data_IF_253795768881
#
_entry.id   IF_253795768881
#
_cell.length_a   1.000
_cell.length_b   1.000
_cell.length_c   1.000
_cell.angle_alpha   90.00
_cell.angle_beta   90.00
_cell.angle_gamma   90.00
#
_symmetry.space_group_name_H-M   'P 1'
#
loop_
_entity.id
_entity.type
_entity.pdbx_description
1 polymer ?
#
# COMPACT_ATOMS: atom_id res chain seq x y z
N UNK A 1 7.48 -18.97 -3.79
CA UNK A 1 7.02 -17.86 -3.09
C UNK A 1 6.94 -18.13 -1.55
N UNK A 2 7.57 -16.85 -0.95
CA UNK A 2 7.34 -17.84 1.04
C UNK A 2 5.88 -17.41 0.63
N UNK A 3 5.28 -18.37 1.59
CA UNK A 3 3.63 -18.16 2.33
C UNK A 3 3.33 -16.94 2.84
N UNK A 4 2.77 -16.44 2.37
CA UNK A 4 2.15 -14.69 2.63
C UNK A 4 0.94 -15.20 3.28
N UNK A 5 1.14 -14.98 4.58
CA UNK A 5 0.05 -15.33 6.10
C UNK A 5 -1.31 -14.12 5.89
N UNK A 6 -1.33 -13.13 5.63
CA UNK A 6 -2.58 -11.90 6.02
C UNK A 6 -2.73 -12.04 4.26
N UNK A 7 -4.16 -11.24 4.03
CA UNK A 7 -4.96 -10.97 2.98
C UNK A 7 -5.76 -9.80 3.53
N UNK A 8 -5.35 -8.61 3.33
CA UNK A 8 -6.69 -7.35 3.23
C UNK A 8 -7.24 -7.09 2.04
N UNK A 9 -8.97 -6.87 2.97
CA UNK A 9 -9.72 -7.12 1.70
C UNK A 9 -10.23 -5.62 2.42
N UNK A 10 -11.19 -5.14 1.41
CA UNK A 10 -12.28 -4.02 1.55
C UNK A 10 -13.99 -4.28 1.68
N UNK A 11 -13.53 -3.56 2.97
CA UNK A 11 -15.64 -3.48 3.50
C UNK A 11 -16.21 -2.52 2.19
N UNK A 12 -17.41 -2.80 2.90
CA UNK A 12 -18.83 -2.58 2.19
C UNK A 12 -18.91 -0.68 1.86
N UNK A 13 -18.17 0.04 2.75
CA UNK A 13 -18.28 1.51 2.70
C UNK A 13 -17.21 2.14 2.09
N UNK A 14 -16.25 1.34 1.39
CA UNK A 14 -14.93 1.42 1.25
C UNK A 14 -14.29 0.77 0.46
N UNK A 15 -13.95 0.76 -1.04
CA UNK A 15 -12.97 0.33 -1.64
C UNK A 15 -11.73 0.04 -1.39
N UNK A 16 -11.21 0.89 -0.26
CA UNK A 16 -9.89 1.68 0.13
C UNK A 16 -9.44 0.98 1.58
N UNK A 17 -8.56 0.23 1.88
CA UNK A 17 -7.70 0.10 3.37
C UNK A 17 -6.59 0.88 3.53
N UNK A 18 -6.55 1.56 4.92
CA UNK A 18 -5.10 1.85 4.90
C UNK A 18 -3.77 0.86 5.56
N UNK A 19 -3.10 0.71 4.47
CA UNK A 19 -2.19 -0.49 5.01
C UNK A 19 -1.54 -0.25 5.66
N UNK A 20 -0.90 1.22 6.05
CA UNK A 20 -0.04 1.58 6.85
C UNK A 20 -0.61 0.59 8.64
N UNK A 21 -1.97 1.01 8.91
CA UNK A 21 -2.53 0.20 9.95
C UNK A 21 -2.45 -1.65 10.17
N UNK A 22 -2.18 -1.72 8.76
CA UNK A 22 -1.69 -3.16 9.24
C UNK A 22 -0.65 -3.04 9.55
N UNK A 23 0.68 -2.35 9.79
CA UNK A 23 2.27 -1.78 10.26
C UNK A 23 2.41 -1.03 11.30
N UNK A 24 1.40 -1.30 12.65
CA UNK A 24 0.98 -0.60 13.77
C UNK A 24 0.68 0.74 13.37
N UNK A 25 0.39 1.91 12.28
CA UNK A 25 0.54 3.37 12.25
C UNK A 25 -1.19 3.20 11.33
N UNK A 26 -2.48 3.74 11.92
CA UNK A 26 -3.16 3.60 11.72
C UNK A 26 -3.79 5.03 11.64
N UNK A 27 -2.78 6.11 12.45
CA UNK A 27 -2.97 7.28 11.91
C UNK A 27 -2.28 8.27 11.04
N UNK A 28 -1.59 7.64 9.65
CA UNK A 28 -0.73 7.65 9.14
C UNK A 28 -1.23 7.38 7.53
N UNK A 29 -1.54 7.78 6.72
CA UNK A 29 -1.67 6.99 5.42
C UNK A 29 -0.79 7.42 4.27
N UNK A 30 -0.33 6.10 3.14
CA UNK A 30 -0.04 6.58 2.06
C UNK A 30 0.05 7.69 1.27
N UNK A 31 0.37 8.39 0.39
CA UNK A 31 0.28 9.40 -0.50
C UNK A 31 -0.52 9.10 -1.34
N UNK A 32 -1.66 9.78 -1.92
CA UNK A 32 -2.13 9.57 -2.83
C UNK A 32 -3.95 8.22 -2.46
N UNK A 33 -4.43 8.42 -1.20
CA UNK A 33 -5.31 7.72 -0.39
C UNK A 33 -6.38 8.92 -0.73
N UNK A 34 -7.63 8.58 -0.98
CA UNK A 34 -8.53 9.15 -1.02
C UNK A 34 -9.28 10.20 0.06
N UNK A 35 -9.01 11.22 0.88
CA UNK A 35 -9.79 11.81 1.56
C UNK A 35 -10.71 11.41 2.09
N UNK A 36 -11.63 11.74 1.30
CA UNK A 36 -13.00 11.42 1.40
C UNK A 36 -13.25 9.89 1.99
N UNK A 37 -12.13 8.87 1.90
CA UNK A 37 -12.30 7.68 2.30
C UNK A 37 -11.84 7.16 3.25
N UNK A 38 -11.24 8.48 4.10
CA UNK A 38 -10.42 7.82 5.34
C UNK A 38 -11.65 8.06 6.40
N UNK A 39 -13.03 8.71 6.43
CA UNK A 39 -13.68 8.47 7.12
C UNK A 39 -14.00 7.07 7.71
N UNK A 40 -14.53 6.52 6.03
CA UNK A 40 -15.29 5.34 5.73
C UNK A 40 -14.41 4.55 6.47
N UNK A 41 -12.83 3.87 6.11
CA UNK A 41 -11.81 3.23 6.26
C UNK A 41 -11.70 3.06 8.33
N UNK A 42 -12.14 4.56 8.63
CA UNK A 42 -11.61 4.40 10.05
C UNK A 42 -13.19 4.13 10.96
N UNK A 43 -13.59 4.31 10.15
CA UNK A 43 -15.58 3.41 10.98
C UNK A 43 -15.25 1.98 10.69
N UNK A 44 -15.36 1.73 9.57
CA UNK A 44 -14.73 0.10 9.38
C UNK A 44 -13.00 -0.34 10.06
N UNK A 45 -12.36 0.38 10.45
CA UNK A 45 -11.22 -0.23 10.97
C UNK A 45 -9.82 -0.05 9.66
N UNK A 46 -8.90 0.58 10.35
CA UNK A 46 -7.83 0.86 9.27
C UNK A 46 -7.43 -0.58 8.27
N UNK A 47 -7.18 -1.57 9.23
CA UNK A 47 -6.93 -2.61 8.45
C UNK A 47 -7.51 -3.61 7.76
N UNK A 48 -8.20 -4.31 7.78
CA UNK A 48 -9.56 -5.64 7.45
C UNK A 48 -8.43 -6.56 6.91
N UNK A 49 -8.17 -7.48 7.85
CA UNK A 49 -7.14 -8.41 7.74
C UNK A 49 -7.72 -9.67 8.20
N UNK A 50 -7.95 -10.56 7.60
CA UNK A 50 -8.14 -12.11 7.46
C UNK A 50 -6.46 -13.17 7.06
N UNK A 51 -6.30 -14.35 7.70
CA UNK A 51 -5.65 -15.38 7.87
C UNK A 51 -5.78 -15.59 6.09
N UNK A 52 -4.61 -15.91 5.26
CA UNK A 52 -4.42 -16.72 4.36
C UNK A 52 -4.61 -18.58 4.49
N UNK A 53 -5.65 -18.58 3.44
CA UNK A 53 -6.16 -20.31 3.71
C UNK A 53 -5.16 -21.17 2.77
N UNK A 54 -4.77 -22.77 3.45
CA UNK A 54 -3.97 -23.70 2.32
C UNK A 54 -4.54 -23.68 1.07
N UNK A 55 -5.04 -23.39 0.73
CA UNK A 55 -5.56 -23.95 -0.98
C UNK A 55 -5.20 -22.01 -1.67
N UNK A 56 -5.26 -21.23 -1.28
CA UNK A 56 -5.52 -19.79 -1.51
C UNK A 56 -3.75 -19.77 -2.17
N UNK A 57 -3.66 -19.58 -3.42
CA UNK A 57 -2.45 -19.07 -4.18
C UNK A 57 -2.00 -17.68 -3.87
N UNK A 58 -1.13 -17.18 -3.75
CA UNK A 58 -1.17 -15.73 -4.36
C UNK A 58 0.15 -15.60 -4.68
N UNK A 59 -0.14 -14.98 -6.21
CA UNK A 59 0.72 -13.99 -7.08
C UNK A 59 1.36 -12.77 -6.55
N UNK A 60 2.59 -12.87 -5.90
CA UNK A 60 2.63 -11.43 -5.74
C UNK A 60 3.81 -10.71 -6.97
N UNK A 61 2.94 -10.69 -7.75
CA UNK A 61 3.70 -9.99 -8.95
C UNK A 61 4.19 -8.78 -8.47
N UNK A 62 3.73 -7.97 -7.52
CA UNK A 62 3.99 -6.13 -7.28
C UNK A 62 4.64 -6.09 -5.93
N UNK A 63 5.48 -6.34 -5.04
CA UNK A 63 5.62 -6.27 -3.80
C UNK A 63 6.36 -4.84 -3.27
N UNK A 64 5.34 -3.92 -2.17
CA UNK A 64 6.07 -2.94 -1.89
C UNK A 64 6.25 -3.01 -0.10
N UNK A 65 8.01 -2.71 0.13
CA UNK A 65 8.26 -2.37 0.96
C UNK A 65 8.03 -1.06 1.86
N UNK A 66 7.75 -0.81 2.94
CA UNK A 66 7.69 0.56 3.46
C UNK A 66 8.94 0.72 3.88
N UNK A 67 8.76 2.04 4.39
CA UNK A 67 10.28 2.88 4.26
C UNK A 67 10.16 3.42 5.75
N UNK A 68 11.03 3.14 6.62
CA UNK A 68 10.91 4.33 8.44
C UNK A 68 11.47 5.61 8.17
N UNK A 69 10.95 6.10 9.45
CA UNK A 69 11.56 7.55 9.73
C UNK A 69 10.48 8.49 8.88
N UNK A 70 10.59 8.59 7.17
CA UNK A 70 9.88 9.69 6.28
C UNK A 70 9.45 9.16 5.04
N UNK A 71 8.42 7.73 5.58
CA UNK A 71 7.56 7.00 4.60
C UNK A 71 6.73 8.12 3.44
N UNK A 72 6.15 7.76 2.53
CA UNK A 72 5.56 8.52 1.61
C UNK A 72 4.34 8.78 2.09
N UNK A 73 3.90 9.61 3.20
CA UNK A 73 2.68 9.74 3.37
C UNK A 73 2.51 11.60 2.65
N UNK A 74 0.95 11.25 2.69
CA UNK A 74 0.03 12.53 2.38
C UNK A 74 0.67 13.88 2.85
N UNK A 75 0.29 14.72 1.67
CA UNK A 75 0.70 16.26 2.09
C UNK A 75 -0.17 16.67 3.52
N UNK A 76 -1.15 16.53 3.52
CA UNK A 76 -2.18 16.69 4.68
C UNK A 76 -1.44 16.40 6.07
N UNK A 77 -0.98 15.23 6.16
CA UNK A 77 -0.44 14.72 7.08
C UNK A 77 0.64 15.08 7.44
N UNK A 78 1.47 15.78 6.46
CA UNK A 78 2.46 16.29 6.72
C UNK A 78 3.14 17.47 7.42
N UNK A 79 1.62 18.37 6.71
CA UNK A 79 1.39 19.51 7.31
C UNK A 79 0.68 19.74 8.34
N UNK A 80 -0.11 18.68 9.07
CA UNK A 80 -0.44 18.29 10.42
C UNK A 80 0.55 17.95 11.09
N UNK A 81 1.26 17.36 10.90
CA UNK A 81 1.98 16.83 11.95
C UNK A 81 4.02 16.84 11.64
N UNK A 82 4.20 17.96 11.61
CA UNK A 82 5.13 18.07 10.33
C UNK A 82 6.67 17.42 11.69
N UNK A 83 6.28 17.54 13.17
CA UNK A 83 7.15 17.15 13.48
C UNK A 83 7.02 15.16 14.22
N UNK A 84 6.07 14.85 13.54
CA UNK A 84 6.02 13.61 13.76
C UNK A 84 6.59 12.83 12.24
N UNK A 85 6.83 13.58 11.27
CA UNK A 85 7.34 13.21 9.63
C UNK A 85 9.19 12.87 10.39
N UNK A 86 9.32 11.56 9.69
CA UNK A 86 11.29 11.32 10.23
C UNK A 86 11.22 10.59 11.33
N UNK A 87 9.88 10.02 11.90
CA UNK A 87 10.12 9.07 12.94
C UNK A 87 9.34 8.17 13.58
N UNK A 88 9.03 7.71 12.30
CA UNK A 88 8.04 7.08 12.04
C UNK A 88 8.54 5.47 11.87
N UNK A 89 8.48 4.54 12.79
CA UNK A 89 8.93 2.89 12.61
C UNK A 89 7.65 2.20 12.60
N UNK A 90 8.03 1.60 11.49
CA UNK A 90 6.62 0.26 11.13
C UNK A 90 7.21 -0.80 11.97
N UNK A 91 5.83 -1.77 12.37
CA UNK A 91 6.03 -2.78 13.12
C UNK A 91 6.90 -3.77 12.35
N UNK A 92 8.08 -4.35 12.76
CA UNK A 92 9.12 -5.16 12.07
C UNK A 92 8.90 -6.68 12.31
N UNK A 93 7.71 -6.90 13.03
CA UNK A 93 7.27 -8.49 13.87
C UNK A 93 6.11 -8.51 12.60
N UNK A 94 5.22 -7.70 11.76
CA UNK A 94 4.13 -7.65 11.24
C UNK A 94 4.50 -8.65 9.81
N UNK A 95 3.76 -9.48 9.31
CA UNK A 95 4.18 -10.51 8.26
C UNK A 95 3.68 -10.06 7.12
N UNK A 96 4.33 -10.00 6.06
CA UNK A 96 3.51 -9.53 4.85
C UNK A 96 1.76 -9.94 4.12
N UNK A 97 1.51 -8.86 3.94
CA UNK A 97 0.07 -9.00 3.45
C UNK A 97 -0.35 -8.71 1.91
N UNK A 98 -1.00 -9.39 1.73
CA UNK A 98 -1.36 -9.62 0.24
C UNK A 98 -2.70 -8.37 0.28
N UNK A 99 -3.11 -7.87 -1.19
CA UNK A 99 -4.55 -7.35 -1.05
C UNK A 99 -5.30 -8.44 -2.11
N UNK A 100 -6.49 -8.99 -1.49
CA UNK A 100 -7.73 -8.85 -2.39
C UNK A 100 -8.23 -8.78 -3.37
N UNK A 101 -8.48 -8.88 -4.53
CA UNK A 101 -9.07 -8.76 -5.58
C UNK A 101 -10.33 -7.47 -4.90
N UNK A 102 -10.54 -5.68 -6.05
CA UNK A 102 -11.52 -4.76 -5.20
C UNK A 102 -10.94 -4.80 -4.34
N UNK A 103 -9.78 -4.65 -4.02
CA UNK A 103 -9.47 -3.53 -2.59
C UNK A 103 -8.14 -3.18 -3.21
N UNK A 104 -8.77 -1.39 -2.61
CA UNK A 104 -7.16 -0.64 -3.12
C UNK A 104 -6.76 -0.14 -1.67
N UNK A 105 -5.22 0.02 -2.12
CA UNK A 105 -4.16 0.58 -1.17
C UNK A 105 -3.57 1.42 -2.07
N UNK A 106 -3.24 2.81 -2.24
CA UNK A 106 -2.14 3.49 -2.64
C UNK A 106 -0.58 2.77 -2.61
N UNK A 107 0.39 2.73 -3.48
CA UNK A 107 1.39 1.80 -3.25
C UNK A 107 2.18 2.91 -4.81
N UNK A 108 3.79 3.16 -4.49
CA UNK A 108 4.24 3.58 -4.97
C UNK A 108 6.00 3.24 -5.88
N UNK A 109 6.59 3.50 -6.45
CA UNK A 109 7.29 3.18 -7.00
C UNK A 109 8.95 3.25 -6.06
N UNK A 110 8.63 3.45 -4.81
CA UNK A 110 10.10 3.61 -3.87
C UNK A 110 9.82 2.31 -3.15
N UNK A 111 10.91 1.54 -3.37
CA UNK A 111 11.20 -0.15 -2.38
C UNK A 111 10.36 -0.58 -2.84
N UNK A 112 9.73 -1.11 -4.27
CA UNK A 112 8.91 -1.78 -5.08
C UNK A 112 9.73 -2.95 -5.87
N UNK A 113 8.91 -3.74 -5.71
CA UNK A 113 10.07 -5.06 -6.43
C UNK A 113 8.27 -5.28 -7.85
N UNK A 114 8.80 -5.25 -8.88
CA UNK A 114 7.88 -5.96 -9.77
C UNK A 114 8.37 -7.03 -10.42
N UNK A 115 7.72 -7.77 -10.40
CA UNK A 115 7.64 -9.29 -11.67
C UNK A 115 7.23 -8.93 -13.03
N UNK A 116 8.06 -9.77 -13.65
CA UNK A 116 7.72 -9.81 -15.24
C UNK A 116 6.41 -9.54 -16.06
N UNK A 117 5.43 -10.46 -15.43
CA UNK A 117 4.02 -10.91 -15.45
C UNK A 117 3.43 -9.25 -15.35
N UNK A 118 4.18 -8.42 -14.10
CA UNK A 118 3.69 -6.99 -14.30
C UNK A 118 4.74 -5.96 -14.44
N UNK A 119 5.12 -6.04 -15.12
CA UNK A 119 6.54 -5.07 -15.44
C UNK A 119 5.61 -3.84 -17.18
N UNK A 120 4.44 -4.42 -17.82
CA UNK A 120 3.53 -3.27 -17.81
C UNK A 120 3.08 -2.19 -16.87
N UNK A 121 2.72 -2.52 -15.85
CA UNK A 121 2.47 -1.70 -14.83
C UNK A 121 3.76 -1.05 -14.75
N UNK A 122 5.08 -0.66 -15.19
CA UNK A 122 5.82 0.46 -15.13
C UNK A 122 5.90 1.53 -15.79
N UNK A 123 4.77 1.90 -16.35
CA UNK A 123 4.45 2.71 -17.54
C UNK A 123 4.04 3.59 -17.02
N UNK A 124 4.66 4.88 -17.09
CA UNK A 124 4.34 6.03 -16.51
C UNK A 124 3.26 7.22 -17.09
N UNK A 125 2.07 7.91 -16.80
CA UNK A 125 1.45 8.74 -17.30
C UNK A 125 2.40 10.30 -17.41
N UNK A 126 2.82 10.65 -18.51
CA UNK A 126 3.52 11.52 -18.86
C UNK A 126 3.41 13.09 -19.38
N UNK A 127 1.37 13.25 -18.86
CA UNK A 127 0.64 14.58 -18.65
C UNK A 127 0.67 15.06 -17.60
N UNK A 128 0.87 14.47 -16.79
CA UNK A 128 0.71 14.51 -15.04
C UNK A 128 2.60 14.67 -14.43
N UNK A 129 2.11 15.70 -13.00
CA UNK A 129 3.36 15.57 -12.03
C UNK A 129 4.02 14.63 -11.69
N UNK A 130 5.30 14.72 -11.70
CA UNK A 130 5.95 13.30 -11.09
C UNK A 130 5.36 12.45 -9.58
N UNK A 131 4.61 12.90 -8.91
CA UNK A 131 3.32 12.23 -7.78
C UNK A 131 2.29 11.78 -8.03
N UNK A 132 2.08 13.04 -8.95
CA UNK A 132 0.44 12.69 -9.65
C UNK A 132 0.45 11.39 -10.49
N UNK A 133 1.25 10.92 -11.40
CA UNK A 133 1.90 9.64 -11.80
C UNK A 133 2.04 8.81 -11.18
N UNK A 134 2.50 8.67 -10.72
CA UNK A 134 3.21 7.51 -9.60
C UNK A 134 1.59 7.23 -8.84
N UNK A 135 0.77 8.22 -8.18
CA UNK A 135 -0.19 7.44 -7.83
C UNK A 135 -1.20 7.11 -9.22
N UNK A 136 -1.38 7.89 -10.08
CA UNK A 136 -2.41 7.39 -11.02
C UNK A 136 -2.22 6.06 -11.28
N UNK A 137 -0.78 5.75 -11.90
CA UNK A 137 0.12 5.11 -11.83
C UNK A 137 -0.34 3.39 -10.81
N UNK A 138 -0.28 3.84 -9.88
CA UNK A 138 -0.90 3.01 -8.74
C UNK A 138 -2.36 2.09 -8.94
N UNK A 139 -3.20 3.21 -9.17
CA UNK A 139 -4.51 2.73 -9.29
C UNK A 139 -4.25 2.00 -10.39
N UNK A 140 -4.41 2.16 -11.16
CA UNK A 140 -4.78 1.50 -13.25
C UNK A 140 -3.91 0.19 -12.68
N UNK A 141 -3.16 0.28 -12.27
CA UNK A 141 -2.17 -1.08 -12.28
C UNK A 141 -2.74 -1.75 -11.25
N UNK A 142 -2.95 -1.53 -10.06
CA UNK A 142 -3.63 -2.10 -9.26
C UNK A 142 -4.87 -3.07 -9.67
N UNK A 143 -6.23 -2.18 -9.99
CA UNK A 143 -7.04 -2.86 -11.28
C UNK A 143 -6.91 -3.82 -12.25
N UNK A 144 -5.72 -3.91 -13.35
CA UNK A 144 -5.17 -4.81 -13.91
C UNK A 144 -4.47 -5.94 -13.71
N UNK A 145 -3.97 -5.48 -12.42
CA UNK A 145 -3.01 -7.02 -11.37
C UNK A 145 -4.07 -8.26 -11.50
N UNK A 146 -5.52 -7.73 -11.18
CA UNK A 146 -5.89 -8.17 -10.94
C UNK A 146 -7.11 -9.48 -12.02
N UNK A 147 -6.87 -8.74 -12.76
CA UNK A 147 -7.03 -9.60 -14.20
C UNK A 147 -6.12 -10.20 -14.84
N UNK A 148 -4.77 -10.47 -14.20
CA UNK A 148 -3.95 -11.08 -14.78
C UNK A 148 -3.75 -12.56 -13.36
N UNK A 149 -4.31 -12.79 -12.11
CA UNK A 149 -4.53 -13.05 -11.25
C UNK A 149 -3.19 -12.65 -10.24
N UNK A 150 -2.92 -11.48 -10.58
CA UNK A 150 -1.46 -10.77 -9.82
C UNK A 150 -2.45 -10.31 -8.70
N UNK A 151 -1.36 -10.21 -7.30
CA UNK A 151 -1.85 -9.30 -6.12
C UNK A 151 -0.64 -8.27 -5.87
N UNK A 152 -0.86 -7.16 -5.48
CA UNK A 152 0.10 -6.55 -4.69
C UNK A 152 -0.17 -6.43 -3.17
N UNK A 153 1.56 -6.63 -3.31
CA UNK A 153 2.05 -7.33 -1.48
C UNK A 153 2.50 -6.22 -0.66
N UNK A 154 2.28 -5.89 0.50
CA UNK A 154 2.96 -5.15 1.35
C UNK A 154 3.88 -5.93 1.99
N UNK A 155 5.04 -5.67 2.60
CA UNK A 155 6.03 -6.33 3.43
C UNK A 155 6.52 -5.13 4.41
N UNK A 156 7.08 -5.26 5.40
CA UNK A 156 7.84 -4.45 6.29
C UNK A 156 8.83 -3.80 6.02
N UNK A 157 8.99 -2.94 6.39
CA UNK A 157 10.16 -1.51 6.62
C UNK A 157 11.31 -2.42 5.94
N UNK A 158 12.32 -2.11 5.37
CA UNK A 158 13.43 -2.78 4.10
C UNK A 158 14.41 -1.02 4.16
N UNK A 159 13.96 -0.16 4.29
CA UNK A 159 14.89 1.06 4.34
C UNK A 159 14.27 2.14 5.34
N UNK A 160 15.06 3.14 5.71
CA UNK A 160 15.30 4.05 5.93
C UNK A 160 15.21 5.21 5.55
N UNK A 161 13.69 6.26 5.39
CA UNK A 161 13.89 7.39 4.16
C UNK A 161 14.21 8.78 5.27
N UNK A 162 15.37 9.10 4.42
CA UNK A 162 15.94 10.48 5.41
C UNK A 162 15.83 11.53 4.27
N UNK A 163 15.11 12.75 4.45
CA UNK A 163 14.82 13.78 3.47
C UNK A 163 16.07 14.50 4.07
N UNK A 164 16.52 15.45 2.85
CA UNK A 164 17.54 16.75 3.03
C UNK A 164 16.79 17.51 3.67
#
# INVERSE_FOLDING_TARGET
VNHIPWLAFHRERSPFINIYGSFGHPEIWPRGFPIDELRNVTEDGWSSLRRTQKHEHINAYIQQFLADLDPDVDALYRLAYPMSVGHIHFDRDQQPVALEPYTFSPYNTQNTVTHYEAFWGLYLPVTTTFRVCDIWRGFWVQRLLWDIGGQLVFGTSTVQQVRN
#
